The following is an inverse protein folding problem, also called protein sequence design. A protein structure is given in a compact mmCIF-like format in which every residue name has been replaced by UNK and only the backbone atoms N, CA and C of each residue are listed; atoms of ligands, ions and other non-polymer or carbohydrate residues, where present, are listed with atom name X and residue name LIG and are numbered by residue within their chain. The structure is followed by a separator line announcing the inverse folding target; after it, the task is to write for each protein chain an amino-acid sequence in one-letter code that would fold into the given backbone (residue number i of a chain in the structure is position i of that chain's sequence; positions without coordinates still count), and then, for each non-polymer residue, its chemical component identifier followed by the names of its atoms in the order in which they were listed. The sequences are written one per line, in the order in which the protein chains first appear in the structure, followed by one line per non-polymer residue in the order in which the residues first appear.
data_IF_903566605116
#
_entry.id   IF_903566605116
#
_cell.length_a   1.000
_cell.length_b   1.000
_cell.length_c   1.000
_cell.angle_alpha   90.00
_cell.angle_beta   90.00
_cell.angle_gamma   90.00
#
_symmetry.space_group_name_H-M   'P 1'
#
loop_
_entity.id
_entity.type
_entity.pdbx_description
1 polymer ?
#
# COMPACT_ATOMS: atom_id res chain seq x y z
N UNK A 1 -1.81 -13.41 -4.28
CA UNK A 1 -1.85 -12.29 -5.12
C UNK A 1 -0.48 -12.00 -5.93
N UNK A 2 -0.17 -11.89 -7.22
CA UNK A 2 1.21 -11.98 -7.73
C UNK A 2 2.10 -10.48 -7.21
N UNK A 3 2.63 -10.69 -7.48
CA UNK A 3 3.86 -9.00 -7.45
C UNK A 3 3.28 -8.07 -8.01
N UNK A 4 3.42 -8.38 -9.35
CA UNK A 4 2.46 -7.47 -10.61
C UNK A 4 0.87 -6.76 -9.78
N UNK A 5 0.66 -7.81 -9.92
CA UNK A 5 -1.41 -7.50 -9.16
C UNK A 5 -1.01 -6.28 -8.17
N UNK A 6 0.18 -6.39 -6.72
CA UNK A 6 -0.01 -5.83 -6.11
C UNK A 6 0.32 -4.47 -6.06
N UNK A 7 1.25 -4.63 -7.13
CA UNK A 7 2.05 -3.37 -7.96
C UNK A 7 0.87 -2.57 -8.26
N UNK A 8 0.17 -3.19 -9.46
CA UNK A 8 -0.82 -2.39 -9.98
C UNK A 8 -2.10 -1.92 -9.20
N UNK A 9 -2.49 -2.43 -7.50
CA UNK A 9 -3.47 -2.41 -7.06
C UNK A 9 -2.68 -0.89 -6.40
N UNK A 10 -1.25 -1.21 -5.87
CA UNK A 10 -0.98 0.04 -5.17
C UNK A 10 -0.89 1.30 -5.69
N UNK A 11 -0.78 1.32 -7.17
CA UNK A 11 -0.96 2.38 -7.93
C UNK A 11 -2.06 3.23 -7.87
N UNK A 12 -3.02 2.29 -8.09
CA UNK A 12 -4.46 2.59 -7.97
C UNK A 12 -4.52 3.14 -6.60
N UNK A 13 -4.45 2.99 -5.44
CA UNK A 13 -4.15 3.14 -4.31
C UNK A 13 -3.57 4.44 -4.20
N UNK A 14 -2.14 4.42 -4.50
CA UNK A 14 -1.58 6.21 -4.80
C UNK A 14 -2.01 7.19 -5.47
N UNK A 15 -2.81 6.99 -6.32
CA UNK A 15 -3.34 7.92 -7.01
C UNK A 15 -4.34 8.17 -6.13
N UNK A 16 -5.71 7.77 -5.67
CA UNK A 16 -6.82 7.81 -5.41
C UNK A 16 -6.71 8.57 -3.97
N UNK A 17 -5.79 7.97 -2.77
CA UNK A 17 -5.89 8.24 -1.56
C UNK A 17 -6.34 9.52 -1.09
N UNK A 18 -5.80 10.60 -2.03
CA UNK A 18 -5.81 12.01 -2.03
C UNK A 18 -6.97 12.54 -1.80
N UNK A 19 -8.13 12.13 -2.87
CA UNK A 19 -8.91 12.17 -2.91
C UNK A 19 -10.40 11.91 -2.37
N UNK A 20 -10.06 10.56 -1.93
CA UNK A 20 -10.90 10.00 -1.67
C UNK A 20 -11.49 10.21 -0.25
N UNK A 21 -12.49 9.83 0.72
CA UNK A 21 -13.22 10.11 1.50
C UNK A 21 -12.44 9.51 2.64
N UNK A 22 -13.04 10.18 4.19
CA UNK A 22 -12.03 9.96 5.51
C UNK A 22 -12.06 7.78 5.50
N UNK A 23 -13.23 7.65 4.69
CA UNK A 23 -13.74 5.78 5.19
C UNK A 23 -13.20 5.11 3.74
N UNK A 24 -12.92 5.86 2.81
CA UNK A 24 -12.25 5.14 1.53
C UNK A 24 -10.64 5.17 2.30
N UNK A 25 -10.25 6.15 2.68
CA UNK A 25 -8.85 6.45 3.33
C UNK A 25 -8.10 5.05 4.40
N UNK A 26 -9.64 4.70 5.39
CA UNK A 26 -9.47 3.70 5.87
C UNK A 26 -9.00 2.45 5.62
N UNK A 27 -10.12 2.21 4.25
CA UNK A 27 -10.42 0.93 3.87
C UNK A 27 -9.02 0.88 3.00
N UNK A 28 -8.64 2.05 2.12
CA UNK A 28 -6.68 1.91 1.65
C UNK A 28 -5.73 1.41 2.51
N UNK A 29 -6.06 1.76 4.16
CA UNK A 29 -5.08 1.72 4.63
C UNK A 29 -5.25 0.07 5.54
N UNK A 30 -6.24 -0.52 5.64
CA UNK A 30 -6.44 -1.68 5.86
C UNK A 30 -6.25 -2.66 4.49
N UNK A 31 -6.10 -2.40 2.99
CA UNK A 31 -5.69 -3.04 1.72
C UNK A 31 -3.87 -3.07 2.01
N UNK A 32 -3.41 -1.61 2.51
CA UNK A 32 -2.14 -1.45 2.04
C UNK A 32 -1.51 -2.22 3.44
N UNK A 33 -2.39 -2.92 4.19
CA UNK A 33 -1.67 -3.78 5.44
C UNK A 33 -1.87 -5.21 5.05
N UNK A 34 -3.10 -5.48 4.35
CA UNK A 34 -3.01 -6.72 3.97
C UNK A 34 -2.07 -6.93 2.63
N UNK A 35 -1.62 -6.20 2.24
CA UNK A 35 -0.70 -5.65 0.54
C UNK A 35 0.59 -6.30 1.46
N UNK A 36 0.96 -5.33 2.25
CA UNK A 36 2.24 -5.47 3.20
C UNK A 36 2.72 -6.60 3.86
N UNK A 37 1.66 -7.41 4.17
CA UNK A 37 1.55 -8.84 4.70
C UNK A 37 2.23 -9.60 4.05
N UNK A 38 1.23 -10.07 2.37
CA UNK A 38 1.35 -10.43 1.21
C UNK A 38 2.79 -10.13 0.92
N UNK A 39 3.59 -9.10 0.47
CA UNK A 39 4.93 -8.89 0.37
C UNK A 39 5.45 -9.45 1.07
N UNK A 40 5.44 -9.34 2.33
CA UNK A 40 6.37 -10.00 3.18
C UNK A 40 6.39 -11.70 3.43
N UNK A 41 5.60 -12.16 2.37
CA UNK A 41 5.85 -14.08 1.88
C UNK A 41 6.62 -14.33 0.62
N UNK A 42 6.66 -13.55 -0.07
CA UNK A 42 7.28 -13.39 -1.22
C UNK A 42 9.01 -13.70 -1.41
N UNK A 43 9.08 -14.55 -1.97
CA UNK A 43 10.37 -15.15 -1.74
C UNK A 43 11.12 -15.67 -3.52
N UNK A 44 12.28 -15.88 -3.72
CA UNK A 44 12.73 -16.32 -4.83
C UNK A 44 13.15 -14.99 -5.72
N UNK A 45 12.98 -15.24 -7.50
CA UNK A 45 13.75 -13.93 -8.07
C UNK A 45 13.12 -12.98 -8.07
N UNK A 46 11.39 -12.49 -7.10
CA UNK A 46 10.90 -11.58 -6.37
C UNK A 46 11.10 -10.82 -5.79
N UNK A 47 12.24 -11.23 -4.96
CA UNK A 47 12.21 -10.88 -3.41
C UNK A 47 13.02 -9.03 -3.25
N UNK A 48 13.39 -8.98 -4.37
CA UNK A 48 13.79 -7.27 -4.41
C UNK A 48 12.94 -6.60 -4.59
N UNK A 49 12.02 -6.45 -5.36
CA UNK A 49 11.22 -6.04 -6.01
C UNK A 49 9.74 -6.49 -4.84
N UNK A 50 9.56 -7.36 -4.61
CA UNK A 50 8.71 -7.40 -3.17
C UNK A 50 9.19 -6.28 -1.84
N UNK A 51 10.59 -6.02 -1.52
CA UNK A 51 10.76 -5.85 -0.51
C UNK A 51 10.89 -3.86 -1.15
N UNK A 52 11.40 -3.57 -2.45
CA UNK A 52 10.98 -2.42 -2.98
C UNK A 52 9.36 -1.79 -2.66
N UNK A 53 8.33 -2.11 -3.08
CA UNK A 53 7.16 -2.08 -3.19
C UNK A 53 6.63 -2.56 -1.36
N UNK A 54 7.29 -3.14 -0.57
CA UNK A 54 6.86 -2.99 0.61
C UNK A 54 7.03 -1.69 1.52
N UNK A 55 8.41 -0.96 1.30
CA UNK A 55 8.92 -0.01 1.68
C UNK A 55 7.93 1.14 0.95
N UNK A 56 7.62 1.02 -0.07
CA UNK A 56 7.10 2.46 -0.69
C UNK A 56 5.08 1.97 0.38
N UNK A 57 4.31 0.86 0.06
CA UNK A 57 3.58 0.63 0.84
C UNK A 57 3.66 1.52 2.62
N UNK A 58 4.64 0.86 2.87
CA UNK A 58 5.00 1.73 4.41
C UNK A 58 4.41 2.87 4.15
N UNK A 59 5.66 3.36 3.10
CA UNK A 59 6.05 5.27 3.21
C UNK A 59 4.24 5.75 2.87
N UNK A 60 3.39 5.33 1.72
CA UNK A 60 2.15 5.61 1.83
C UNK A 60 0.98 5.33 2.99
N UNK A 61 1.21 4.12 3.62
CA UNK A 61 0.34 4.52 4.63
C UNK A 61 1.02 5.21 5.84
N UNK A 62 1.92 5.65 6.13
CA UNK A 62 2.31 6.99 7.12
C UNK A 62 1.57 8.46 6.22
N UNK A 63 1.40 8.46 4.77
CA UNK A 63 1.27 9.43 4.56
C UNK A 63 -0.33 9.68 4.75
N UNK A 64 -1.12 8.35 4.56
CA UNK A 64 -2.45 8.74 4.97
C UNK A 64 -2.12 8.99 6.24
N UNK A 65 -2.13 8.19 7.27
CA UNK A 65 -1.82 8.48 8.53
C UNK A 65 -2.02 9.81 9.50
N UNK A 66 -0.92 10.41 8.31
CA UNK A 66 -0.73 11.92 9.10
C UNK A 66 -1.93 12.74 7.74
N UNK A 67 -2.30 12.55 7.27
CA UNK A 67 -3.26 13.30 6.54
C UNK A 67 -4.31 13.10 7.35
N UNK A 68 -5.47 11.95 7.74
CA UNK A 68 -6.14 11.47 8.72
C UNK A 68 -6.07 12.75 10.45
N UNK A 69 -5.20 12.23 10.50
CA UNK A 69 -4.89 13.48 11.97
C UNK A 69 -4.53 14.92 11.61
N UNK A 70 -4.37 15.11 10.42
CA UNK A 70 -4.67 17.03 10.65
C UNK A 70 -6.19 17.25 10.83
N UNK A 71 -6.63 18.20 11.24
CA UNK A 71 -7.57 19.01 12.04
C UNK A 71 -8.32 19.81 10.54
#
# INVERSE_FOLDING_TARGET
MTLATMNERFRVIEDLWKVGSAQEQEEYLSELTDMRLELAKVSGPDTDGALWLKRTVDRLSRNIAVAQARP
#
